data_IF_092395976938
#
_entry.id   IF_092395976938
#
_cell.length_a   1.000
_cell.length_b   1.000
_cell.length_c   1.000
_cell.angle_alpha   90.00
_cell.angle_beta   90.00
_cell.angle_gamma   90.00
#
_symmetry.space_group_name_H-M   'P 1'
#
loop_
_entity.id
_entity.type
_entity.pdbx_description
1 polymer ?
#
# COMPACT_ATOMS: atom_id res chain seq x y z
N UNK A 1 -5.76 12.39 -18.21
CA UNK A 1 -4.51 12.30 -17.26
C UNK A 1 -4.18 10.30 -17.81
N UNK A 2 -2.29 11.17 -17.95
CA UNK A 2 -2.13 9.75 -18.96
C UNK A 2 -0.94 9.67 -17.41
N UNK A 3 -1.12 7.67 -17.10
CA UNK A 3 0.35 7.27 -16.25
C UNK A 3 0.58 6.60 -17.42
N UNK A 4 2.07 6.67 -16.70
CA UNK A 4 3.06 6.26 -17.35
C UNK A 4 3.85 5.29 -16.29
N UNK A 5 4.11 3.94 -16.34
CA UNK A 5 5.05 2.86 -15.71
C UNK A 5 5.98 2.90 -16.17
N UNK A 6 7.30 3.41 -16.20
CA UNK A 6 8.44 2.79 -16.65
C UNK A 6 9.13 2.41 -16.11
N UNK A 7 8.80 1.74 -14.72
CA UNK A 7 10.04 1.11 -13.68
C UNK A 7 8.55 0.30 -12.87
N UNK A 8 8.77 -0.97 -13.13
CA UNK A 8 7.92 -2.24 -12.17
C UNK A 8 9.03 -2.88 -11.82
N UNK A 9 8.35 -3.56 -10.20
CA UNK A 9 9.45 -4.64 -9.32
C UNK A 9 8.86 -5.52 -8.47
N UNK A 10 9.73 -6.68 -8.85
CA UNK A 10 9.46 -7.41 -7.29
C UNK A 10 10.36 -7.62 -6.22
N UNK A 11 10.44 -8.72 -5.53
CA UNK A 11 10.90 -8.40 -4.28
C UNK A 11 12.35 -8.64 -4.74
N UNK A 12 12.72 -8.93 -6.32
CA UNK A 12 14.24 -9.40 -6.72
C UNK A 12 14.90 -8.94 -7.92
N UNK A 13 13.98 -8.58 -8.71
CA UNK A 13 14.02 -7.97 -9.85
C UNK A 13 13.44 -6.37 -10.06
N UNK A 14 13.77 -5.63 -11.21
CA UNK A 14 13.24 -4.33 -11.77
C UNK A 14 12.99 -4.49 -13.62
N UNK A 15 12.15 -3.84 -13.71
CA UNK A 15 12.11 -3.67 -14.92
C UNK A 15 12.35 -2.20 -15.18
N UNK A 16 13.12 -1.51 -16.16
CA UNK A 16 13.05 -0.37 -16.51
C UNK A 16 12.74 0.07 -18.14
N UNK A 17 11.84 0.78 -18.62
CA UNK A 17 11.06 0.78 -19.82
C UNK A 17 12.60 1.37 -20.33
N UNK A 18 12.59 1.16 -21.78
CA UNK A 18 13.80 1.48 -22.91
C UNK A 18 12.88 1.94 -23.77
N UNK A 19 13.39 3.31 -24.85
CA UNK A 19 12.87 3.44 -25.60
C UNK A 19 12.62 2.43 -26.85
N UNK A 20 11.38 2.60 -27.78
CA UNK A 20 11.14 1.49 -28.95
C UNK A 20 10.63 0.19 -28.14
N UNK A 21 10.68 -0.29 -26.88
CA UNK A 21 10.04 -0.92 -26.38
C UNK A 21 8.70 -1.26 -26.23
N UNK A 22 8.01 -2.30 -26.78
CA UNK A 22 6.24 -2.22 -27.33
C UNK A 22 5.52 -2.06 -25.95
N UNK A 23 4.50 -1.74 -25.71
CA UNK A 23 3.93 -1.19 -24.58
C UNK A 23 2.85 -3.16 -24.13
N UNK A 24 3.75 -3.91 -23.59
CA UNK A 24 3.37 -5.32 -23.11
C UNK A 24 4.41 -5.38 -22.00
N UNK A 25 3.97 -4.62 -21.09
CA UNK A 25 4.94 -4.53 -19.83
C UNK A 25 5.41 -5.98 -19.07
N UNK A 26 3.82 -7.20 -18.85
CA UNK A 26 4.04 -7.88 -18.44
C UNK A 26 5.28 -8.92 -18.83
N UNK A 27 5.58 -9.42 -20.46
CA UNK A 27 6.66 -9.63 -20.77
C UNK A 27 7.20 -9.72 -20.84
N UNK A 28 8.11 -7.78 -20.91
CA UNK A 28 9.15 -7.11 -21.01
C UNK A 28 9.58 -7.50 -19.50
N UNK A 29 8.71 -7.82 -18.44
CA UNK A 29 9.05 -7.99 -17.23
C UNK A 29 10.36 -8.93 -17.15
N UNK A 30 9.15 -10.19 -17.88
CA UNK A 30 9.66 -11.31 -17.42
C UNK A 30 10.89 -11.67 -17.83
N UNK A 31 11.26 -10.88 -19.30
CA UNK A 31 12.67 -10.75 -20.62
C UNK A 31 13.60 -10.08 -19.93
N UNK A 32 13.21 -9.28 -19.32
CA UNK A 32 14.04 -7.51 -19.22
C UNK A 32 14.24 -7.22 -17.73
N UNK A 33 13.50 -7.84 -16.92
CA UNK A 33 13.57 -7.74 -15.55
C UNK A 33 15.21 -7.75 -14.97
N UNK A 34 15.80 -6.81 -14.13
CA UNK A 34 17.34 -7.29 -13.85
C UNK A 34 17.56 -7.01 -12.08
N UNK A 35 18.31 -7.48 -11.36
CA UNK A 35 18.50 -7.38 -9.57
C UNK A 35 18.70 -6.09 -9.89
N UNK A 36 18.09 -4.99 -8.88
CA UNK A 36 17.95 -3.84 -8.81
C UNK A 36 18.46 -3.58 -7.21
N UNK A 37 18.87 -2.27 -7.01
CA UNK A 37 18.60 -1.68 -5.50
C UNK A 37 17.54 -0.39 -5.41
N UNK A 38 16.96 -0.14 -4.16
CA UNK A 38 16.08 1.06 -4.84
C UNK A 38 17.00 2.85 -5.40
N UNK A 39 18.09 2.73 -4.88
CA UNK A 39 18.74 3.70 -5.73
C UNK A 39 19.19 3.90 -7.50
N UNK A 40 18.61 2.62 -8.16
CA UNK A 40 18.36 2.14 -9.29
C UNK A 40 17.23 2.92 -9.69
N UNK A 41 16.28 3.12 -9.16
CA UNK A 41 15.16 3.53 -9.44
C UNK A 41 15.36 4.92 -9.60
N UNK A 42 15.86 5.39 -8.44
CA UNK A 42 16.15 7.13 -8.39
C UNK A 42 17.18 7.33 -9.31
N UNK A 43 18.58 6.56 -9.56
CA UNK A 43 19.33 6.94 -11.10
C UNK A 43 18.20 6.84 -12.11
N UNK A 44 18.03 5.63 -12.50
CA UNK A 44 17.17 6.10 -13.71
C UNK A 44 16.28 7.10 -13.95
N UNK A 45 15.49 7.34 -12.72
CA UNK A 45 14.21 8.12 -13.19
C UNK A 45 14.69 9.92 -13.34
N UNK A 46 16.35 9.77 -12.76
CA UNK A 46 16.59 10.82 -13.44
C UNK A 46 17.59 10.96 -14.24
N UNK A 47 18.55 9.86 -14.25
CA UNK A 47 18.80 9.72 -15.89
C UNK A 47 17.34 10.47 -17.02
N UNK A 48 16.55 9.62 -17.00
CA UNK A 48 15.21 10.22 -18.14
C UNK A 48 13.84 11.74 -17.74
N UNK A 49 15.04 12.48 -16.86
CA UNK A 49 14.38 13.44 -16.30
C UNK A 49 12.71 13.46 -16.00
N UNK A 50 12.27 12.18 -15.30
CA UNK A 50 10.90 12.02 -14.99
C UNK A 50 10.43 12.96 -14.00
N UNK A 51 9.50 13.68 -14.13
CA UNK A 51 8.69 14.79 -13.00
C UNK A 51 7.68 14.17 -12.54
N UNK A 52 6.79 14.31 -11.65
CA UNK A 52 5.71 14.42 -10.82
C UNK A 52 6.06 12.41 -10.55
N UNK A 53 6.82 12.32 -9.92
CA UNK A 53 7.15 11.05 -9.49
C UNK A 53 6.06 10.42 -8.29
N UNK A 54 5.66 9.06 -8.87
CA UNK A 54 4.59 8.58 -7.90
C UNK A 54 5.19 6.75 -7.58
N UNK A 55 5.66 6.42 -6.38
CA UNK A 55 5.94 5.69 -5.75
C UNK A 55 5.26 4.53 -5.60
N UNK A 56 4.34 3.40 -6.11
CA UNK A 56 3.19 2.34 -5.87
C UNK A 56 3.33 1.45 -4.81
N UNK A 57 3.79 1.42 -3.62
CA UNK A 57 3.96 0.12 -2.47
C UNK A 57 2.68 -0.87 -2.78
N UNK A 58 2.58 -2.04 -3.45
CA UNK A 58 1.64 -2.85 -3.67
C UNK A 58 2.18 -4.24 -2.85
N UNK A 59 2.95 -3.79 -2.36
CA UNK A 59 3.62 -5.42 -1.48
C UNK A 59 3.47 -5.49 0.29
N UNK A 60 3.68 -6.45 0.69
CA UNK A 60 3.36 -6.69 2.15
C UNK A 60 5.40 -6.58 3.00
N UNK A 61 6.14 -5.80 2.20
CA UNK A 61 7.66 -5.51 2.47
C UNK A 61 7.95 -4.37 3.77
N UNK A 62 8.67 -5.07 4.76
CA UNK A 62 9.07 -3.94 6.12
C UNK A 62 10.24 -3.33 5.10
N UNK A 63 11.31 -4.33 4.20
CA UNK A 63 12.25 -3.32 3.88
C UNK A 63 12.07 -2.23 2.95
N UNK A 64 10.80 -2.08 2.63
CA UNK A 64 10.57 -1.31 1.00
C UNK A 64 10.04 0.08 1.98
N UNK A 65 9.86 -0.26 3.35
CA UNK A 65 9.34 1.08 3.98
C UNK A 65 10.70 1.58 4.63
N UNK A 66 11.85 1.31 4.78
CA UNK A 66 12.99 1.65 4.80
C UNK A 66 13.35 2.88 4.01
N UNK A 67 12.98 2.17 2.52
CA UNK A 67 13.55 3.24 1.76
C UNK A 67 12.64 4.24 1.21
N UNK A 68 11.44 4.88 1.92
CA UNK A 68 10.53 5.58 1.81
C UNK A 68 10.83 7.04 1.92
N UNK A 69 11.93 7.21 2.98
CA UNK A 69 12.61 8.36 2.93
C UNK A 69 13.06 8.53 2.05
N UNK A 70 14.13 7.76 1.54
CA UNK A 70 15.23 7.69 -0.11
C UNK A 70 14.17 8.19 -0.85
N UNK A 71 13.48 7.43 -1.44
CA UNK A 71 12.32 7.92 -2.07
C UNK A 71 11.79 9.41 -2.27
N UNK A 72 10.97 9.85 -0.92
CA UNK A 72 10.69 10.89 -0.84
C UNK A 72 12.11 12.29 -0.91
N UNK A 73 12.79 12.16 -0.44
CA UNK A 73 14.30 12.71 -0.33
C UNK A 73 14.49 12.90 -1.96
N UNK A 74 13.92 12.18 -2.79
CA UNK A 74 14.06 12.14 -4.44
C UNK A 74 13.07 12.46 -4.87
N UNK A 75 12.04 13.04 -4.52
CA UNK A 75 11.14 13.70 -5.05
C UNK A 75 9.62 12.82 -5.76
N UNK A 76 9.65 11.78 -5.02
CA UNK A 76 8.20 10.79 -5.51
C UNK A 76 7.40 11.18 -4.57
N UNK A 77 6.14 10.71 -4.79
CA UNK A 77 4.67 10.97 -3.67
C UNK A 77 4.70 9.23 -3.57
N UNK A 78 4.32 8.95 -2.36
CA UNK A 78 4.09 7.59 -2.00
C UNK A 78 2.61 7.27 -2.62
N UNK A 79 2.21 6.42 -2.86
CA UNK A 79 0.86 5.88 -2.72
C UNK A 79 0.76 4.13 -2.50
N UNK A 80 0.73 3.73 -1.39
CA UNK A 80 0.62 2.76 -0.83
C UNK A 80 -1.09 1.83 -0.54
N UNK A 81 -0.74 0.60 -0.66
CA UNK A 81 -1.87 -0.47 -0.15
C UNK A 81 -0.99 -1.54 1.05
N UNK A 82 0.52 -1.25 0.87
CA UNK A 82 1.29 -1.64 2.49
C UNK A 82 0.65 -0.70 3.92
N UNK A 83 -0.18 -1.30 4.73
CA UNK A 83 -0.22 -0.71 5.91
C UNK A 83 0.61 -0.39 7.02
N UNK A 84 1.67 -1.35 6.80
CA UNK A 84 2.51 -1.31 8.12
C UNK A 84 3.17 0.29 7.97
N UNK A 85 3.07 0.66 6.87
CA UNK A 85 4.10 1.52 6.80
C UNK A 85 3.14 3.30 7.81
N UNK A 86 1.90 2.71 8.54
CA UNK A 86 1.22 3.39 9.24
C UNK A 86 1.17 2.51 11.13
N UNK A 87 1.85 1.52 10.84
CA UNK A 87 1.59 1.06 12.17
C UNK A 87 3.14 0.36 12.63
N UNK A 88 4.01 1.14 12.16
CA UNK A 88 5.67 0.75 12.20
C UNK A 88 5.83 1.64 13.53
N UNK A 89 7.30 1.29 14.75
CA UNK A 89 7.74 2.21 15.43
C UNK A 89 7.44 3.11 15.08
N UNK A 90 6.84 4.45 15.84
CA UNK A 90 6.55 5.70 16.12
C UNK A 90 7.58 6.66 15.55
N UNK A 91 8.81 6.42 16.22
CA UNK A 91 10.08 7.04 15.20
C UNK A 91 10.25 7.01 14.09
N UNK A 92 10.09 5.81 13.12
CA UNK A 92 10.18 6.39 11.30
C UNK A 92 8.63 6.55 11.16
N UNK A 93 7.32 6.73 11.61
CA UNK A 93 6.70 7.19 11.25
C UNK A 93 7.16 8.63 11.26
N UNK A 94 7.03 8.83 12.28
CA UNK A 94 7.33 10.52 12.65
C UNK A 94 8.43 10.89 11.23
N UNK A 95 9.80 10.23 11.06
CA UNK A 95 10.70 10.68 10.29
C UNK A 95 9.52 10.56 8.37
N UNK A 96 9.18 9.65 8.55
CA UNK A 96 8.60 9.44 6.92
C UNK A 96 7.75 10.87 7.27
N UNK A 97 6.70 11.48 8.05
CA UNK A 97 5.91 12.44 7.98
C UNK A 97 6.52 13.74 8.22
N UNK A 98 7.62 13.86 8.84
CA UNK A 98 8.85 14.85 8.69
C UNK A 98 9.00 15.30 7.24
N UNK A 99 9.75 14.13 6.47
CA UNK A 99 10.46 14.10 5.49
C UNK A 99 9.26 14.37 4.20
N UNK A 100 8.34 13.85 4.27
CA UNK A 100 6.78 14.66 3.06
C UNK A 100 6.58 15.82 3.35
N UNK A 101 6.48 16.63 4.95
CA UNK A 101 6.58 17.79 5.09
C UNK A 101 7.45 18.46 4.49
N UNK A 102 8.72 17.97 4.85
CA UNK A 102 9.85 18.91 4.03
C UNK A 102 10.49 18.80 2.92
N UNK A 103 10.13 18.03 2.08
CA UNK A 103 10.10 17.49 0.36
C UNK A 103 8.77 18.03 -0.14
N UNK A 104 7.91 18.63 0.39
CA UNK A 104 6.42 18.54 -0.36
C UNK A 104 5.94 17.69 -1.13
N UNK A 105 5.89 16.39 -0.40
CA UNK A 105 4.96 15.11 -0.87
C UNK A 105 4.08 14.93 -0.25
N UNK A 106 3.39 14.07 -1.00
CA UNK A 106 2.14 13.00 -0.42
C UNK A 106 2.49 11.61 -0.29
N UNK A 107 1.76 11.48 0.89
CA UNK A 107 1.57 10.00 1.23
C UNK A 107 0.03 9.30 1.52
N UNK A 108 -0.63 8.62 0.23
CA UNK A 108 -1.65 8.49 0.25
C UNK A 108 -1.82 6.88 0.50
N UNK A 109 -2.89 6.56 1.26
CA UNK A 109 -2.65 4.68 1.97
C UNK A 109 -4.70 4.78 2.28
N UNK A 110 -5.49 5.18 1.68
CA UNK A 110 -6.34 4.79 1.69
C UNK A 110 -6.80 3.34 1.69
N UNK A 111 -6.34 2.35 0.78
CA UNK A 111 -7.02 0.87 0.52
C UNK A 111 -5.82 0.40 1.99
N UNK A 112 -5.15 1.12 2.83
CA UNK A 112 -4.98 0.55 3.96
C UNK A 112 -6.41 -0.08 5.25
N UNK A 113 -7.10 0.78 4.76
CA UNK A 113 -8.61 0.76 5.56
C UNK A 113 -9.25 -0.23 4.52
N UNK A 114 -9.64 -1.45 4.83
CA UNK A 114 -10.37 -2.80 3.80
C UNK A 114 -11.14 -2.08 3.59
N UNK A 115 -11.69 -1.14 3.09
CA UNK A 115 -13.19 -0.76 2.76
C UNK A 115 -13.35 -0.31 1.50
N UNK A 116 -14.40 -0.70 0.65
CA UNK A 116 -14.38 -0.06 -0.64
C UNK A 116 -14.63 1.69 -0.57
N UNK A 117 -14.55 2.40 0.50
CA UNK A 117 -15.22 3.43 1.24
C UNK A 117 -14.31 4.50 1.30
N UNK A 118 -14.03 5.63 0.60
CA UNK A 118 -13.36 6.29 1.03
C UNK A 118 -13.20 6.98 2.39
N UNK A 119 -12.63 5.97 3.53
CA UNK A 119 -12.50 6.52 5.10
C UNK A 119 -11.59 7.64 5.10
N UNK A 120 -10.50 7.47 4.86
CA UNK A 120 -9.19 8.10 5.30
C UNK A 120 -9.37 9.32 4.96
N UNK A 121 -9.60 9.89 3.34
CA UNK A 121 -10.52 10.78 2.71
C UNK A 121 -11.17 11.37 3.51
N UNK A 122 -12.63 10.90 3.86
CA UNK A 122 -13.67 11.79 4.38
C UNK A 122 -12.88 12.01 5.99
N UNK A 123 -11.95 11.11 6.51
CA UNK A 123 -11.54 11.79 7.75
C UNK A 123 -10.85 13.54 7.11
N UNK A 124 -9.52 13.42 6.58
CA UNK A 124 -8.95 14.22 6.20
C UNK A 124 -10.12 15.73 5.46
N UNK A 125 -10.57 15.16 4.97
CA UNK A 125 -11.92 16.42 4.79
C UNK A 125 -12.29 17.09 5.96
N UNK A 126 -13.25 16.27 6.63
CA UNK A 126 -13.37 16.93 8.09
C UNK A 126 -12.13 17.42 9.22
N UNK A 127 -11.11 17.23 9.14
CA UNK A 127 -10.24 17.69 9.92
C UNK A 127 -9.29 18.84 9.05
N UNK A 128 -9.51 19.31 7.75
CA UNK A 128 -9.40 20.39 7.02
C UNK A 128 -10.47 20.88 6.94
N UNK A 129 -11.68 20.40 7.03
CA UNK A 129 -12.83 22.06 7.22
C UNK A 129 -12.77 22.44 8.66
N UNK A 130 -11.87 21.97 9.39
CA UNK A 130 -11.87 22.16 11.09
C UNK A 130 -12.75 21.07 11.83
N UNK A 131 -13.61 20.71 11.28
CA UNK A 131 -13.87 19.69 12.39
C UNK A 131 -13.20 19.02 13.18
N UNK A 132 -14.00 18.60 14.48
CA UNK A 132 -13.27 17.49 15.14
C UNK A 132 -13.91 16.62 15.73
N UNK A 133 -13.13 15.71 14.77
CA UNK A 133 -13.50 14.30 15.23
C UNK A 133 -13.61 13.45 16.53
N UNK A 134 -14.22 13.40 17.05
CA UNK A 134 -14.61 12.45 18.36
C UNK A 134 -14.38 11.41 18.45
N UNK A 135 -14.95 10.47 17.52
CA UNK A 135 -15.30 9.40 17.85
C UNK A 135 -15.15 8.39 16.80
N UNK A 136 -14.84 7.52 16.45
CA UNK A 136 -14.62 6.48 15.21
C UNK A 136 -15.45 5.30 15.92
N UNK A 137 -16.16 4.26 14.74
CA UNK A 137 -17.10 3.25 15.14
C UNK A 137 -17.23 2.39 13.64
N UNK A 138 -16.85 1.54 13.83
CA UNK A 138 -16.61 0.51 12.72
C UNK A 138 -16.61 -1.02 12.69
N UNK A 139 -16.77 -2.04 11.63
CA UNK A 139 -16.06 -3.31 11.76
C UNK A 139 -15.04 -3.23 10.33
N UNK A 140 -13.81 -3.42 10.64
CA UNK A 140 -12.86 -3.05 9.62
C UNK A 140 -11.95 -4.05 9.16
N UNK A 141 -12.41 -5.58 9.72
CA UNK A 141 -12.26 -6.70 8.74
C UNK A 141 -13.57 -7.27 7.90
N UNK A 142 -13.36 -7.69 7.13
CA UNK A 142 -14.73 -8.67 6.45
C UNK A 142 -14.56 -10.08 6.62
N UNK A 143 -13.39 -10.61 7.49
CA UNK A 143 -13.28 -11.84 7.94
C UNK A 143 -14.17 -11.98 8.69
N UNK A 144 -13.55 -11.22 9.76
CA UNK A 144 -14.41 -11.06 11.24
C UNK A 144 -15.78 -10.81 11.18
N UNK A 145 -16.13 -9.80 9.74
CA UNK A 145 -17.74 -9.09 9.81
C UNK A 145 -18.56 -10.56 9.25
N UNK A 146 -17.91 -11.32 8.44
CA UNK A 146 -18.06 -12.66 7.69
C UNK A 146 -18.33 -13.56 9.49
N UNK A 147 -17.38 -13.67 9.87
CA UNK A 147 -18.07 -15.07 10.91
C UNK A 147 -18.58 -14.32 11.99
N UNK A 148 -18.75 -13.20 12.70
CA UNK A 148 -19.69 -12.83 13.55
C UNK A 148 -21.08 -12.38 13.20
N UNK A 149 -20.82 -12.10 11.75
CA UNK A 149 -22.73 -11.79 11.35
C UNK A 149 -23.41 -13.36 11.10
N UNK A 150 -22.56 -14.74 10.64
CA UNK A 150 -22.71 -15.54 10.77
C UNK A 150 -23.21 -16.77 11.48
N UNK A 151 -21.86 -16.14 12.76
CA UNK A 151 -22.58 -16.72 14.45
C UNK A 151 -23.48 -16.50 15.08
N UNK A 152 -23.58 -15.14 14.71
CA UNK A 152 -24.73 -14.49 15.31
C UNK A 152 -26.20 -15.11 14.77
N UNK A 153 -26.08 -15.66 13.64
CA UNK A 153 -27.90 -15.56 13.04
C UNK A 153 -27.57 -17.00 12.47
N UNK A 154 -26.70 -17.46 12.92
CA UNK A 154 -27.16 -19.31 12.56
C UNK A 154 -27.15 -20.18 14.07
N UNK A 155 -27.73 -21.53 14.35
CA UNK A 155 -27.46 -21.96 15.12
C UNK A 155 -26.26 -22.52 15.18
N UNK A 156 -25.04 -22.34 14.91
CA UNK A 156 -23.94 -23.15 14.48
C UNK A 156 -22.93 -22.72 15.48
N UNK A 157 -22.17 -23.89 16.21
CA UNK A 157 -20.87 -23.26 16.81
C UNK A 157 -19.75 -22.58 16.24
N UNK A 158 -18.86 -21.79 17.05
CA UNK A 158 -18.01 -20.86 16.28
C UNK A 158 -16.85 -21.17 15.94
N UNK A 159 -16.83 -22.52 16.00
CA UNK A 159 -15.40 -23.31 15.84
C UNK A 159 -15.94 -24.23 14.53
N UNK A 160 -17.43 -23.99 14.26
CA UNK A 160 -17.76 -24.71 12.92
C UNK A 160 -18.05 -23.38 11.79
N UNK A 161 -18.16 -22.25 12.33
CA UNK A 161 -18.50 -20.98 10.99
C UNK A 161 -17.00 -20.90 10.68
N UNK A 162 -15.84 -20.71 12.01
CA UNK A 162 -14.30 -20.53 11.80
C UNK A 162 -14.05 -21.33 10.57
N UNK A 163 -14.63 -23.04 10.51
CA UNK A 163 -13.51 -23.76 9.17
C UNK A 163 -14.22 -23.76 8.14
N UNK A 164 -15.57 -23.46 8.25
CA UNK A 164 -16.35 -23.26 7.19
C UNK A 164 -15.83 -22.25 6.36
N UNK A 165 -15.54 -20.42 6.80
CA UNK A 165 -14.84 -19.65 6.55
C UNK A 165 -13.02 -19.71 6.05
N UNK A 166 -12.51 -20.45 6.58
CA UNK A 166 -11.35 -20.71 6.11
C UNK A 166 -11.41 -21.90 4.87
N UNK A 167 -12.25 -22.78 4.54
CA UNK A 167 -12.97 -23.23 3.39
C UNK A 167 -13.40 -22.69 2.20
N UNK A 168 -13.84 -21.66 2.63
CA UNK A 168 -14.26 -20.46 1.67
C UNK A 168 -12.76 -19.69 1.30
N UNK A 169 -11.62 -19.70 1.84
CA UNK A 169 -10.84 -18.90 1.55
C UNK A 169 -10.84 -17.44 2.17
N UNK A 170 -11.89 -17.58 3.43
CA UNK A 170 -12.13 -16.22 4.29
C UNK A 170 -11.18 -15.77 4.95
N UNK A 171 -10.34 -16.90 5.78
CA UNK A 171 -9.39 -16.61 6.37
C UNK A 171 -8.11 -16.40 5.71
N UNK A 172 -7.06 -15.48 6.50
CA UNK A 172 -5.68 -16.04 6.70
C UNK A 172 -4.98 -17.08 6.83
N UNK A 173 -3.34 -17.30 6.19
CA UNK A 173 -3.15 -18.49 6.78
C UNK A 173 -3.31 -19.20 7.90
N UNK A 174 -3.61 -18.48 8.88
CA UNK A 174 -4.34 -18.41 10.26
C UNK A 174 -5.28 -17.94 10.69
N UNK A 175 -6.08 -18.38 11.57
CA UNK A 175 -7.04 -18.17 12.38
C UNK A 175 -7.25 -16.81 13.04
N UNK A 176 -5.60 -17.33 13.78
CA UNK A 176 -5.15 -16.00 14.71
C UNK A 176 -4.46 -14.94 13.95
N UNK A 177 -4.29 -14.39 12.67
CA UNK A 177 -3.89 -13.50 11.46
C UNK A 177 -4.61 -12.55 11.57
N UNK A 178 -6.10 -12.94 11.28
CA UNK A 178 -7.14 -12.47 11.63
C UNK A 178 -7.92 -11.71 12.88
#
# INVERSE_FOLDING_TARGET
IDFHFPIITNSTVAFFEKEGVGYAWETNFVQLAVPFRVEDIVEFAKENEFENLIAVDATASDELISHYNTLIQNGFNIVAVNKKANTLPIGLYKEIRENLKKYDKEFLYETSVDTGFPVLQTLRDLYNSGEKITKIRGVFSDNLSYVFNRFSSDETAFSAVLKDASLLGFMRSTFRED
#
